data_IF_578374649553
#
_entry.id   IF_578374649553
#
_cell.length_a   1.000
_cell.length_b   1.000
_cell.length_c   1.000
_cell.angle_alpha   90.00
_cell.angle_beta   90.00
_cell.angle_gamma   90.00
#
_symmetry.space_group_name_H-M   'P 1'
#
loop_
_entity.id
_entity.type
_entity.pdbx_description
1 polymer ?
#
# COMPACT_ATOMS: atom_id res chain seq x y z
N UNK A 1 26.03 -39.41 -27.14
CA UNK A 1 24.55 -39.54 -27.20
C UNK A 1 24.01 -40.37 -25.72
N UNK A 2 23.77 -39.94 -25.07
CA UNK A 2 22.23 -38.79 -24.63
C UNK A 2 22.40 -38.00 -23.72
N UNK A 3 21.74 -37.05 -23.84
CA UNK A 3 21.96 -35.64 -22.63
C UNK A 3 21.53 -35.97 -21.43
N UNK A 4 22.35 -35.22 -20.43
CA UNK A 4 21.96 -34.65 -19.20
C UNK A 4 20.31 -33.92 -19.08
N UNK A 5 20.10 -34.72 -18.30
CA UNK A 5 18.71 -33.55 -18.19
C UNK A 5 18.88 -32.38 -17.28
N UNK A 6 18.08 -31.69 -18.29
CA UNK A 6 18.65 -30.00 -17.22
C UNK A 6 17.63 -29.69 -15.86
N UNK A 7 18.47 -30.19 -14.80
CA UNK A 7 18.06 -29.79 -13.55
C UNK A 7 18.12 -28.42 -13.36
N UNK A 8 18.07 -27.18 -14.42
CA UNK A 8 18.37 -25.90 -13.80
C UNK A 8 17.28 -25.43 -14.45
N UNK A 9 16.17 -26.04 -15.24
CA UNK A 9 15.00 -25.78 -16.05
C UNK A 9 13.82 -25.87 -15.07
N UNK A 10 13.81 -26.51 -13.55
CA UNK A 10 12.76 -26.71 -12.63
C UNK A 10 12.51 -25.47 -11.43
N UNK A 11 13.94 -24.80 -11.18
CA UNK A 11 14.28 -23.62 -10.72
C UNK A 11 13.59 -22.56 -11.59
N UNK A 12 13.66 -22.45 -12.65
CA UNK A 12 13.27 -21.25 -13.85
C UNK A 12 11.75 -21.43 -14.07
N UNK A 13 10.87 -22.13 -13.72
CA UNK A 13 9.48 -21.58 -14.38
C UNK A 13 9.00 -21.44 -13.17
N UNK A 14 8.70 -20.45 -12.51
CA UNK A 14 7.07 -19.70 -11.87
C UNK A 14 6.85 -20.45 -10.88
N UNK A 15 7.68 -19.79 -10.03
CA UNK A 15 6.40 -19.70 -8.64
C UNK A 15 5.90 -18.20 -9.14
N UNK A 16 4.77 -19.04 -9.90
CA UNK A 16 3.28 -18.26 -10.25
C UNK A 16 3.52 -16.83 -9.57
N UNK A 17 3.55 -15.97 -10.27
CA UNK A 17 3.30 -14.08 -9.37
C UNK A 17 2.08 -14.88 -8.72
N UNK A 18 1.67 -14.89 -7.59
CA UNK A 18 0.47 -15.14 -6.84
C UNK A 18 0.05 -13.82 -7.13
N UNK A 19 -1.24 -13.87 -7.34
CA UNK A 19 -1.32 -12.56 -7.98
C UNK A 19 -2.15 -11.80 -7.07
N UNK A 20 -0.97 -11.41 -6.69
CA UNK A 20 -1.52 -10.72 -5.16
C UNK A 20 -2.45 -9.52 -5.25
N UNK A 21 -3.67 -9.39 -4.48
CA UNK A 21 -4.46 -8.18 -4.94
C UNK A 21 -4.11 -6.86 -4.53
N UNK A 22 -3.73 -5.93 -5.38
CA UNK A 22 -3.20 -4.61 -4.89
C UNK A 22 -4.06 -4.46 -3.91
N UNK A 23 -3.62 -3.42 -2.78
CA UNK A 23 -3.91 -2.33 -1.74
C UNK A 23 -3.29 -1.61 -1.79
N UNK A 24 -4.29 0.29 -1.58
CA UNK A 24 -3.39 0.80 -1.28
C UNK A 24 -3.90 1.33 0.26
N UNK A 25 -2.46 1.75 1.40
CA UNK A 25 -2.95 2.40 2.90
C UNK A 25 -2.16 3.61 2.71
N UNK A 26 -3.22 4.32 2.79
CA UNK A 26 -2.50 5.44 3.24
C UNK A 26 -2.85 6.40 4.36
N UNK A 27 -1.53 6.99 5.44
CA UNK A 27 -1.31 7.58 6.25
C UNK A 27 -1.52 9.07 6.49
N UNK A 28 -2.28 9.72 7.78
CA UNK A 28 -2.11 10.66 7.95
C UNK A 28 -1.46 10.57 9.67
N UNK A 29 -0.20 11.25 9.86
CA UNK A 29 0.04 11.38 11.18
C UNK A 29 1.50 12.83 11.31
N UNK A 30 1.24 13.00 12.94
CA UNK A 30 2.49 13.95 12.86
C UNK A 30 3.66 13.09 13.93
N UNK A 31 3.16 12.25 14.72
CA UNK A 31 3.93 11.55 15.70
C UNK A 31 3.73 10.40 14.97
N UNK A 32 4.21 9.53 13.94
CA UNK A 32 4.16 8.31 13.25
C UNK A 32 3.67 7.65 14.12
N UNK A 33 2.39 7.49 14.96
CA UNK A 33 1.50 6.51 15.34
C UNK A 33 0.35 6.06 14.15
N UNK A 34 0.11 6.78 13.11
CA UNK A 34 -0.64 6.28 12.52
C UNK A 34 0.10 5.80 11.08
N UNK A 35 1.22 6.17 11.04
CA UNK A 35 2.12 5.74 10.22
C UNK A 35 2.47 4.06 10.56
N UNK A 36 2.61 3.49 11.86
CA UNK A 36 3.22 3.04 12.36
C UNK A 36 1.82 1.40 12.37
N UNK A 37 0.46 1.95 12.47
CA UNK A 37 -0.17 1.42 12.05
C UNK A 37 -0.66 0.37 10.57
N UNK A 38 -0.54 1.90 9.82
CA UNK A 38 -0.24 1.70 8.42
C UNK A 38 0.73 0.30 7.47
N UNK A 39 1.80 0.49 8.36
CA UNK A 39 2.61 -0.32 7.91
C UNK A 39 2.46 -1.74 8.56
N UNK A 40 1.96 -1.79 9.66
CA UNK A 40 1.19 -3.00 10.86
C UNK A 40 -0.14 -3.73 9.58
N UNK A 41 -0.53 -2.97 9.28
CA UNK A 41 -1.61 -3.33 8.23
C UNK A 41 -1.35 -4.07 6.98
N UNK A 42 -0.43 -3.06 6.68
CA UNK A 42 0.49 -3.51 5.05
C UNK A 42 0.95 -5.30 5.25
N UNK A 43 1.93 -5.16 6.46
CA UNK A 43 2.35 -6.41 7.39
C UNK A 43 1.49 -7.49 6.95
N UNK A 44 0.68 -7.42 8.13
CA UNK A 44 -0.76 -8.58 8.00
C UNK A 44 -1.42 -8.62 6.44
N UNK A 45 -1.59 -7.52 5.82
CA UNK A 45 -2.08 -7.60 3.74
C UNK A 45 -1.32 -8.88 3.16
N UNK A 46 0.08 -8.37 3.58
CA UNK A 46 1.10 -9.49 2.57
C UNK A 46 0.92 -11.30 3.19
N UNK A 47 0.48 -11.58 4.75
CA UNK A 47 0.03 -12.32 4.70
C UNK A 47 -0.96 -13.31 4.20
N UNK A 48 -1.84 -12.32 3.56
CA UNK A 48 -3.38 -12.44 3.26
C UNK A 48 -3.31 -12.21 1.66
N UNK A 49 -2.18 -13.02 0.92
CA UNK A 49 -2.42 -12.79 -0.19
C UNK A 49 -2.79 -11.40 -1.03
N UNK A 50 -2.52 -9.93 -0.26
CA UNK A 50 -2.41 -8.92 -0.92
C UNK A 50 -0.76 -8.36 -1.08
N UNK A 51 -1.00 -7.05 -2.21
CA UNK A 51 0.29 -6.25 -2.42
C UNK A 51 -0.08 -5.03 -1.77
N UNK A 52 0.08 -4.84 -0.33
CA UNK A 52 0.12 -3.51 0.25
C UNK A 52 0.96 -2.09 -0.22
N UNK A 53 0.57 -1.02 -0.62
CA UNK A 53 1.58 -0.06 -1.06
C UNK A 53 1.06 1.17 0.13
N UNK A 54 2.06 1.05 0.90
CA UNK A 54 1.71 2.38 1.58
C UNK A 54 2.42 3.86 1.66
N UNK A 55 1.76 5.35 1.56
CA UNK A 55 1.78 5.57 1.46
C UNK A 55 1.57 6.84 2.10
N UNK A 56 1.78 8.32 2.60
CA UNK A 56 1.32 9.31 2.95
C UNK A 56 0.05 9.98 2.62
N UNK A 57 -0.87 10.34 2.90
CA UNK A 57 -2.16 10.82 2.55
C UNK A 57 -1.91 12.17 1.40
N UNK A 58 -1.09 12.65 1.41
CA UNK A 58 -0.79 13.88 0.54
C UNK A 58 -0.34 13.72 -0.98
N UNK A 59 0.77 12.58 -1.11
CA UNK A 59 1.11 11.94 -2.46
C UNK A 59 -0.40 11.60 -3.25
N UNK A 60 -1.75 10.92 -2.47
CA UNK A 60 -2.62 10.84 -3.12
C UNK A 60 -3.36 11.75 -3.33
N UNK A 61 -3.04 13.05 -3.39
CA UNK A 61 -3.76 14.40 -4.04
C UNK A 61 -3.95 14.22 -5.23
N UNK A 62 -5.20 14.46 -5.86
CA UNK A 62 -5.45 13.94 -7.35
C UNK A 62 -4.73 12.60 -8.17
N UNK A 63 -4.74 11.58 -7.05
CA UNK A 63 -4.11 10.23 -7.62
C UNK A 63 -4.73 9.55 -7.19
N UNK A 64 -5.84 9.41 -6.49
CA UNK A 64 -6.63 8.68 -5.91
C UNK A 64 -6.71 7.35 -6.58
N UNK A 65 -6.30 6.10 -6.01
CA UNK A 65 -6.62 4.53 -6.90
C UNK A 65 -8.16 4.58 -7.59
N UNK A 66 -8.14 4.46 -8.17
CA UNK A 66 -10.05 3.44 -8.70
C UNK A 66 -10.09 2.10 -8.64
N UNK A 67 -8.71 0.96 -8.93
CA UNK A 67 -8.71 0.41 -9.84
C UNK A 67 -8.99 -0.69 -8.54
N UNK A 68 -8.32 -0.53 -7.54
CA UNK A 68 -8.41 -1.44 -6.03
C UNK A 68 -8.81 -0.46 -4.77
N UNK A 69 -8.77 -1.31 -3.81
CA UNK A 69 -9.52 -0.60 -2.86
C UNK A 69 -8.23 -0.16 -1.68
N UNK A 70 -9.08 1.08 -1.08
CA UNK A 70 -7.67 1.87 -0.46
C UNK A 70 -8.45 2.31 0.86
N UNK A 71 -7.40 1.72 1.69
CA UNK A 71 -7.70 1.84 3.38
C UNK A 71 -6.97 3.53 3.60
N UNK A 72 -7.47 4.07 4.71
CA UNK A 72 -6.94 5.48 5.21
C UNK A 72 -7.06 5.61 6.60
N UNK A 73 -5.87 5.77 7.22
CA UNK A 73 -5.69 5.95 8.59
C UNK A 73 -4.90 6.99 9.06
N UNK A 74 -5.95 8.37 9.18
CA UNK A 74 -5.21 9.43 9.87
C UNK A 74 -5.90 9.59 11.22
N UNK A 75 -4.97 10.69 12.11
CA UNK A 75 -5.15 11.08 12.97
C UNK A 75 -6.11 12.41 12.91
N UNK A 76 -6.36 13.03 14.33
CA UNK A 76 -6.69 14.52 14.24
C UNK A 76 -6.67 15.06 15.48
N UNK A 77 -6.14 16.54 15.13
CA UNK A 77 -5.59 17.69 16.44
C UNK A 77 -6.92 18.88 16.60
N UNK A 78 -7.85 18.08 17.67
CA UNK A 78 -8.37 19.73 17.69
C UNK A 78 -9.03 19.87 16.45
N UNK A 79 -9.38 18.56 15.73
CA UNK A 79 -10.68 18.79 14.78
C UNK A 79 -9.91 19.03 13.05
N UNK A 80 -8.75 19.24 12.81
CA UNK A 80 -7.38 19.60 12.09
C UNK A 80 -6.77 18.81 11.55
N UNK A 81 -6.78 18.58 10.26
CA UNK A 81 -6.06 17.37 9.74
C UNK A 81 -4.34 17.83 10.35
N UNK A 82 -3.69 16.22 10.27
CA UNK A 82 -2.07 15.94 10.24
C UNK A 82 -1.53 17.03 9.17
N UNK A 83 -0.19 16.90 9.43
CA UNK A 83 0.49 18.37 8.61
C UNK A 83 0.64 17.61 6.84
N UNK A 84 0.94 16.39 7.11
CA UNK A 84 0.87 14.89 5.62
C UNK A 84 -0.15 15.00 5.35
N UNK A 85 -1.47 15.43 5.49
CA UNK A 85 -2.90 15.80 5.32
C UNK A 85 -3.52 16.29 4.62
N UNK A 86 -3.07 17.92 4.72
CA UNK A 86 -3.00 19.20 4.70
C UNK A 86 -3.73 19.41 3.26
N UNK A 87 -3.09 18.81 2.30
CA UNK A 87 -3.02 18.97 0.97
C UNK A 87 -4.21 18.25 0.14
N UNK A 88 -4.05 17.05 1.01
CA UNK A 88 -5.46 15.61 0.33
C UNK A 88 -6.74 16.27 0.76
N UNK A 89 -6.81 16.98 1.97
CA UNK A 89 -8.12 17.57 2.66
C UNK A 89 -8.49 18.88 1.98
N UNK A 90 -7.68 19.75 1.56
CA UNK A 90 -7.63 21.03 0.51
C UNK A 90 -8.77 20.48 -0.85
N UNK A 91 -7.60 19.42 -0.99
CA UNK A 91 -8.58 18.82 -2.58
C UNK A 91 -10.00 18.68 -2.62
N UNK A 92 -10.08 17.34 -1.54
CA UNK A 92 -11.37 16.80 -0.78
C UNK A 92 -12.41 18.02 -1.02
N UNK A 93 -12.25 19.34 -0.26
CA UNK A 93 -12.74 20.58 -0.14
C UNK A 93 -13.46 21.31 -1.48
N UNK A 94 -12.46 20.87 -2.72
CA UNK A 94 -12.52 21.57 -3.86
C UNK A 94 -13.08 20.71 -4.96
N UNK A 95 -13.46 19.22 -4.80
CA UNK A 95 -13.88 18.92 -5.69
C UNK A 95 -15.50 18.74 -5.99
#
# INVERSE_FOLDING_TARGET
>A
MTPSPPDFLLEKLGKASQCSKPITVLYGSNTGTCQALAQRLAAEAGLREFHADVRDLDSATNALPKDHPVVIITSSYEGQPPDNTARFIEWLANL
#
